data_IF_550830049063
#
_entry.id   IF_550830049063
#
_cell.length_a   1.000
_cell.length_b   1.000
_cell.length_c   1.000
_cell.angle_alpha   90.00
_cell.angle_beta   90.00
_cell.angle_gamma   90.00
#
_symmetry.space_group_name_H-M   'P 1'
#
loop_
_entity.id
_entity.type
_entity.pdbx_description
1 polymer ?
#
# COMPACT_ATOMS: atom_id res chain seq x y z
N UNK A 1 4.34 -7.51 8.13
CA UNK A 1 4.35 -7.98 9.31
C UNK A 1 5.35 -6.99 10.71
N UNK A 2 4.43 -6.81 12.00
CA UNK A 2 5.72 -5.85 12.57
C UNK A 2 6.50 -6.21 13.56
N UNK A 3 7.59 -6.37 13.81
CA UNK A 3 8.34 -7.27 14.33
C UNK A 3 8.28 -6.78 16.27
N UNK A 4 7.99 -7.91 17.01
CA UNK A 4 7.60 -7.60 18.48
C UNK A 4 8.46 -6.31 19.30
N UNK A 5 7.03 -5.84 19.79
CA UNK A 5 7.32 -4.85 20.99
C UNK A 5 8.20 -5.48 22.12
N UNK A 6 9.34 -5.69 22.22
CA UNK A 6 9.98 -5.24 23.44
C UNK A 6 10.01 -4.29 24.51
N UNK A 7 9.09 -4.68 26.08
CA UNK A 7 8.76 -3.39 26.59
C UNK A 7 9.97 -3.09 27.71
N UNK A 8 10.52 -1.45 27.04
CA UNK A 8 11.78 -1.00 27.77
C UNK A 8 10.67 -0.89 29.07
N UNK A 9 11.25 -1.62 30.08
CA UNK A 9 10.87 -1.43 31.77
C UNK A 9 12.08 -0.18 31.78
N UNK A 10 11.70 0.83 32.03
CA UNK A 10 12.18 2.55 32.21
C UNK A 10 11.90 2.62 33.76
N UNK A 11 13.05 2.52 34.60
CA UNK A 11 13.16 2.52 36.61
C UNK A 11 13.63 4.26 36.25
N UNK A 12 12.48 5.15 36.44
CA UNK A 12 12.51 6.27 36.60
C UNK A 12 11.59 6.59 37.96
N UNK A 13 11.82 6.19 39.16
CA UNK A 13 10.87 6.85 40.44
C UNK A 13 11.25 8.54 40.28
N UNK A 14 10.11 9.87 40.13
CA UNK A 14 10.21 10.58 41.36
C UNK A 14 9.14 12.03 40.59
N UNK A 15 7.59 11.82 40.48
CA UNK A 15 7.64 13.23 40.66
C UNK A 15 5.64 12.95 40.66
N UNK A 16 5.35 13.02 42.24
CA UNK A 16 3.94 12.98 42.10
C UNK A 16 2.62 14.19 41.40
N UNK A 17 1.82 13.87 41.01
CA UNK A 17 0.40 14.26 41.14
C UNK A 17 0.30 14.79 39.22
N UNK A 18 0.03 13.57 39.04
CA UNK A 18 -1.22 13.47 37.37
C UNK A 18 -2.36 12.60 38.07
N UNK A 19 -3.71 13.11 37.56
CA UNK A 19 -4.65 12.65 38.19
C UNK A 19 -4.44 11.60 37.38
N UNK A 20 -4.47 9.88 37.86
CA UNK A 20 -4.96 8.81 36.48
C UNK A 20 -6.06 9.18 35.95
N UNK A 21 -5.99 8.54 34.83
CA UNK A 21 -7.13 9.19 33.59
C UNK A 21 -8.17 7.79 34.30
N UNK A 22 -9.16 7.97 34.24
CA UNK A 22 -10.52 7.41 34.37
C UNK A 22 -10.59 5.77 33.69
N UNK A 23 -10.47 4.73 34.37
CA UNK A 23 -10.04 3.57 33.61
C UNK A 23 -11.70 3.41 33.17
N UNK A 24 -11.71 3.20 31.93
CA UNK A 24 -13.03 3.27 30.97
C UNK A 24 -13.37 1.63 31.69
N UNK A 25 -14.28 0.87 31.92
CA UNK A 25 -14.84 -0.15 31.80
C UNK A 25 -14.69 -0.97 30.73
N UNK A 26 -14.27 -1.86 30.67
CA UNK A 26 -14.82 -2.90 29.62
C UNK A 26 -16.07 -4.01 29.37
N UNK A 27 -17.06 -3.40 30.64
CA UNK A 27 -18.25 -3.63 29.96
C UNK A 27 -19.01 -3.11 29.24
N UNK A 28 -19.12 -1.97 28.28
CA UNK A 28 -19.35 -1.22 27.32
C UNK A 28 -19.04 -1.29 26.08
N UNK A 29 -17.82 -2.19 25.48
CA UNK A 29 -17.75 -2.22 24.99
C UNK A 29 -18.29 -3.89 23.70
N UNK A 30 -19.43 -3.24 23.14
CA UNK A 30 -20.26 -3.47 21.84
C UNK A 30 -19.12 -3.72 20.91
N UNK A 31 -18.79 -4.75 20.06
CA UNK A 31 -18.42 -4.51 18.28
C UNK A 31 -19.03 -4.66 17.18
N UNK A 32 -18.82 -3.48 17.49
CA UNK A 32 -19.62 -2.79 16.17
C UNK A 32 -19.39 -3.97 14.96
N UNK A 33 -20.72 -4.46 14.76
CA UNK A 33 -21.04 -5.54 14.14
C UNK A 33 -21.35 -4.56 12.60
N UNK A 34 -20.70 -4.64 11.58
CA UNK A 34 -21.11 -4.32 9.89
C UNK A 34 -21.97 -5.36 9.31
N UNK A 35 -22.83 -5.21 8.97
CA UNK A 35 -23.55 -5.80 7.91
C UNK A 35 -23.09 -5.80 6.73
N UNK A 36 -22.89 -6.64 6.08
CA UNK A 36 -22.34 -6.79 4.86
C UNK A 36 -23.38 -7.15 3.65
N UNK A 37 -24.32 -7.93 4.30
CA UNK A 37 -25.45 -8.55 3.22
C UNK A 37 -26.02 -7.61 1.95
N UNK A 38 -25.73 -6.27 1.81
CA UNK A 38 -26.24 -5.62 0.73
C UNK A 38 -25.03 -5.50 -0.36
N UNK A 39 -23.62 -5.76 -0.05
CA UNK A 39 -22.82 -5.87 -1.30
C UNK A 39 -22.63 -6.94 -1.96
N UNK A 40 -23.30 -8.09 -1.09
CA UNK A 40 -23.43 -9.20 -1.64
C UNK A 40 -24.86 -9.33 -2.59
N UNK A 41 -25.04 -8.41 -2.57
CA UNK A 41 -26.54 -8.54 -3.58
C UNK A 41 -26.11 -7.65 -4.64
N UNK A 42 -25.23 -6.39 -4.69
CA UNK A 42 -24.99 -5.18 -5.39
C UNK A 42 -24.08 -5.99 -6.75
N UNK A 43 -23.33 -7.10 -5.60
CA UNK A 43 -22.68 -8.03 -6.85
C UNK A 43 -23.09 -8.88 -7.81
N UNK A 44 -24.48 -9.09 -7.37
CA UNK A 44 -25.26 -10.59 -7.78
C UNK A 44 -25.86 -9.40 -8.85
N UNK A 45 -26.40 -8.47 -8.59
CA UNK A 45 -27.46 -7.86 -10.08
C UNK A 45 -26.63 -6.98 -11.09
N UNK A 46 -25.32 -6.62 -10.87
CA UNK A 46 -24.81 -5.93 -11.81
C UNK A 46 -24.22 -6.98 -12.98
N UNK A 47 -24.20 -8.39 -12.82
CA UNK A 47 -23.66 -9.12 -13.94
C UNK A 47 -24.77 -9.49 -14.96
N UNK A 48 -26.22 -8.95 -14.92
CA UNK A 48 -27.21 -9.37 -15.93
C UNK A 48 -27.73 -8.52 -17.19
N UNK A 49 -26.91 -7.13 -16.72
CA UNK A 49 -27.10 -5.95 -17.60
C UNK A 49 -26.19 -6.11 -19.31
N UNK A 50 -25.12 -6.37 -19.21
CA UNK A 50 -24.59 -6.84 -20.24
C UNK A 50 -24.41 -7.98 -21.28
N UNK A 51 -25.52 -7.96 -21.84
CA UNK A 51 -25.78 -9.09 -22.86
C UNK A 51 -25.57 -8.65 -24.58
N UNK A 52 -24.51 -9.09 -25.31
CA UNK A 52 -25.14 -10.04 -26.16
C UNK A 52 -25.11 -11.72 -26.47
N UNK A 53 -25.78 -12.14 -26.50
CA UNK A 53 -26.33 -13.65 -26.78
C UNK A 53 -25.70 -14.47 -28.02
N UNK A 54 -25.42 -15.74 -28.20
CA UNK A 54 -25.51 -16.70 -27.59
C UNK A 54 -24.09 -17.73 -27.70
N UNK A 55 -23.62 -18.05 -27.04
CA UNK A 55 -22.75 -20.03 -27.07
C UNK A 55 -22.20 -20.66 -26.07
N UNK A 56 -23.18 -21.62 -25.78
CA UNK A 56 -22.30 -22.61 -24.85
C UNK A 56 -21.59 -22.25 -23.55
N UNK A 57 -22.55 -22.62 -22.55
CA UNK A 57 -21.84 -22.82 -21.49
C UNK A 57 -20.56 -23.60 -20.81
N UNK A 58 -19.82 -22.74 -19.84
CA UNK A 58 -18.86 -23.70 -19.16
C UNK A 58 -18.30 -22.70 -17.44
N UNK A 59 -19.30 -23.08 -16.90
CA UNK A 59 -19.60 -22.79 -15.65
C UNK A 59 -17.95 -22.38 -14.26
N UNK A 60 -17.11 -22.54 -15.41
CA UNK A 60 -15.93 -21.94 -14.18
C UNK A 60 -15.05 -20.67 -14.48
N UNK A 61 -15.67 -19.68 -15.62
CA UNK A 61 -14.92 -18.08 -16.20
C UNK A 61 -15.82 -17.51 -14.83
N UNK A 62 -14.94 -17.27 -13.48
CA UNK A 62 -15.10 -16.28 -13.10
C UNK A 62 -13.76 -15.15 -13.61
N UNK A 63 -14.58 -13.88 -13.80
CA UNK A 63 -12.82 -13.14 -14.27
C UNK A 63 -11.75 -13.13 -14.01
N UNK A 64 -10.82 -13.66 -14.49
CA UNK A 64 -9.08 -13.81 -14.08
C UNK A 64 -9.22 -12.29 -13.06
N UNK A 65 -9.44 -12.42 -11.69
CA UNK A 65 -8.52 -11.88 -10.59
C UNK A 65 -7.78 -11.59 -11.29
N UNK A 66 -7.33 -9.86 -11.41
CA UNK A 66 -5.71 -9.64 -12.58
C UNK A 66 -4.72 -10.46 -11.64
N UNK A 67 -3.66 -10.94 -12.15
CA UNK A 67 -2.95 -12.39 -11.85
C UNK A 67 -1.60 -11.17 -11.21
N UNK A 68 -1.71 -10.72 -9.87
CA UNK A 68 -0.30 -10.21 -8.98
C UNK A 68 0.52 -11.30 -9.16
N UNK A 69 1.63 -10.78 -9.23
CA UNK A 69 3.10 -11.54 -9.38
C UNK A 69 3.80 -10.74 -8.05
N UNK A 70 4.76 -11.55 -7.62
CA UNK A 70 5.82 -10.80 -6.29
C UNK A 70 7.23 -10.87 -6.99
N UNK A 71 7.22 -9.49 -7.45
CA UNK A 71 8.55 -9.21 -7.45
C UNK A 71 9.85 -8.13 -6.79
N UNK A 72 10.84 -8.78 -6.73
CA UNK A 72 11.57 -8.72 -5.60
C UNK A 72 12.03 -7.11 -6.57
N UNK A 73 12.34 -6.05 -5.74
CA UNK A 73 13.47 -4.70 -5.75
C UNK A 73 14.57 -4.97 -6.18
N UNK A 74 15.07 -3.98 -7.25
CA UNK A 74 16.41 -4.22 -7.23
C UNK A 74 17.31 -3.11 -6.65
N UNK A 75 16.34 -1.92 -5.70
CA UNK A 75 17.09 -1.06 -4.96
C UNK A 75 17.44 -1.58 -3.35
N UNK A 76 16.44 -1.88 -2.95
CA UNK A 76 16.42 -2.51 -1.39
C UNK A 76 16.25 -4.11 -1.44
N UNK A 77 15.89 -4.80 -2.04
CA UNK A 77 16.23 -6.28 -2.37
C UNK A 77 14.48 -6.78 -1.53
N UNK A 78 13.42 -5.93 -0.84
CA UNK A 78 11.86 -6.50 -0.96
C UNK A 78 11.49 -7.25 -1.80
N UNK A 79 9.82 -8.15 -1.89
CA UNK A 79 9.68 -8.24 -2.76
C UNK A 79 8.41 -7.61 -2.59
N UNK A 80 7.61 -6.99 -3.38
CA UNK A 80 6.22 -6.44 -3.56
C UNK A 80 5.16 -7.15 -4.32
N UNK A 81 4.28 -7.28 -4.70
CA UNK A 81 2.80 -7.97 -4.84
C UNK A 81 2.50 -7.24 -6.02
N UNK A 82 2.43 -7.12 -7.13
CA UNK A 82 2.39 -6.11 -8.06
C UNK A 82 1.46 -6.69 -9.44
N UNK A 83 0.40 -5.97 -10.40
CA UNK A 83 0.34 -6.30 -11.79
C UNK A 83 1.44 -6.15 -12.46
N UNK A 84 1.35 -7.45 -13.71
CA UNK A 84 2.37 -7.11 -15.16
C UNK A 84 2.20 -5.99 -15.39
N UNK A 85 1.38 -5.35 -15.90
CA UNK A 85 0.98 -3.79 -15.82
C UNK A 85 1.66 -2.82 -15.74
N UNK A 86 1.70 -3.04 -14.12
CA UNK A 86 2.70 -1.81 -13.15
C UNK A 86 4.03 -2.04 -13.35
N UNK A 87 4.57 -3.17 -13.32
CA UNK A 87 5.86 -3.48 -13.43
C UNK A 87 6.52 -3.02 -14.73
N UNK A 88 5.62 -3.51 -15.73
CA UNK A 88 6.02 -2.85 -17.05
C UNK A 88 6.51 -1.62 -17.12
N UNK A 89 5.58 -0.65 -16.44
CA UNK A 89 5.20 0.34 -16.42
C UNK A 89 6.53 1.06 -15.63
N UNK A 90 7.14 0.79 -14.65
CA UNK A 90 8.29 1.03 -13.54
C UNK A 90 9.39 0.73 -14.56
N UNK A 91 9.54 -0.33 -15.10
CA UNK A 91 10.93 -0.97 -15.74
C UNK A 91 10.89 0.19 -16.84
N UNK A 92 9.69 0.75 -17.51
CA UNK A 92 10.40 1.44 -18.91
C UNK A 92 10.68 2.86 -18.32
N UNK A 93 10.35 3.33 -16.62
CA UNK A 93 10.37 4.45 -16.54
C UNK A 93 12.02 4.73 -15.83
N UNK A 94 12.41 3.08 -15.44
CA UNK A 94 14.27 2.82 -14.70
C UNK A 94 15.16 2.20 -15.24
N UNK A 95 14.91 2.62 -16.62
CA UNK A 95 16.14 1.62 -17.22
C UNK A 95 15.76 0.05 -17.25
N UNK A 96 15.00 -0.14 -17.33
CA UNK A 96 14.42 -1.80 -17.73
C UNK A 96 14.60 -2.37 -16.24
N UNK A 97 14.51 -1.46 -15.22
CA UNK A 97 14.85 -1.85 -13.79
C UNK A 97 13.69 -2.35 -13.33
N UNK A 98 13.46 -3.14 -12.46
CA UNK A 98 12.07 -3.23 -11.06
C UNK A 98 12.41 -2.48 -9.79
N UNK A 99 11.36 -1.68 -9.20
CA UNK A 99 12.03 -0.84 -8.05
C UNK A 99 10.58 -1.17 -7.77
N UNK A 100 10.23 -0.99 -6.04
CA UNK A 100 9.30 -0.84 -5.47
C UNK A 100 8.43 0.59 -5.29
N UNK A 101 7.07 0.46 -5.14
CA UNK A 101 6.47 1.84 -4.74
C UNK A 101 7.29 3.09 -4.07
N UNK A 102 8.18 2.71 -2.84
CA UNK A 102 8.65 3.63 -1.89
C UNK A 102 10.09 4.05 -2.38
N UNK A 103 10.93 2.44 -3.31
CA UNK A 103 12.05 3.23 -3.81
C UNK A 103 11.33 4.04 -5.23
N UNK A 104 10.72 3.74 -6.32
CA UNK A 104 10.08 4.69 -7.24
C UNK A 104 9.70 6.16 -6.89
N UNK A 105 9.11 6.71 -5.72
CA UNK A 105 9.06 8.05 -5.17
C UNK A 105 10.04 8.53 -4.98
N UNK A 106 11.20 7.70 -3.64
CA UNK A 106 12.59 8.12 -3.66
C UNK A 106 13.25 8.89 -4.91
N UNK A 107 13.29 7.84 -5.63
CA UNK A 107 14.19 7.91 -6.87
C UNK A 107 13.09 9.79 -7.53
N UNK A 108 12.24 9.48 -7.70
CA UNK A 108 11.30 10.89 -8.43
C UNK A 108 11.86 12.51 -7.68
N UNK A 109 11.52 11.81 -6.35
CA UNK A 109 11.95 13.02 -6.09
C UNK A 109 13.45 13.63 -5.88
N UNK A 110 14.12 12.88 -5.78
CA UNK A 110 15.64 13.05 -6.03
C UNK A 110 15.96 13.68 -7.45
N UNK A 111 15.80 13.28 -8.55
CA UNK A 111 15.16 13.85 -9.73
C UNK A 111 14.64 14.82 -10.16
N UNK A 112 13.20 15.27 -9.21
CA UNK A 112 12.70 16.66 -8.98
C UNK A 112 13.67 17.35 -9.01
N UNK A 113 14.61 17.31 -7.56
CA UNK A 113 15.69 18.02 -6.83
C UNK A 113 16.34 18.43 -7.13
N UNK A 114 17.34 17.51 -8.05
CA UNK A 114 18.16 17.87 -9.32
C UNK A 114 17.75 18.58 -10.19
N UNK A 115 17.10 18.35 -10.94
CA UNK A 115 15.76 18.99 -12.24
C UNK A 115 16.22 20.97 -11.11
N UNK A 116 15.29 21.08 -10.09
CA UNK A 116 15.52 22.27 -9.75
C UNK A 116 16.39 22.85 -8.90
N UNK A 117 17.22 21.53 -8.35
CA UNK A 117 18.72 22.47 -8.32
C UNK A 117 19.82 23.27 -9.13
N UNK A 118 19.57 22.89 -10.32
CA UNK A 118 20.83 22.95 -11.62
C UNK A 118 20.16 24.50 -12.10
N UNK A 119 18.66 24.65 -11.80
CA UNK A 119 17.59 26.12 -11.88
C UNK A 119 17.75 27.32 -11.07
N UNK A 120 18.81 26.23 -9.68
CA UNK A 120 18.25 27.29 -8.48
C UNK A 120 20.26 27.54 -7.69
N UNK A 121 20.88 27.03 -8.80
CA UNK A 121 21.89 27.70 -8.40
C UNK A 121 23.25 28.76 -8.96
N UNK A 122 22.83 29.86 -8.63
CA UNK A 122 23.82 30.69 -8.56
C UNK A 122 24.97 30.61 -8.41
N UNK A 123 25.68 30.39 -9.34
CA UNK A 123 27.62 30.26 -9.48
C UNK A 123 27.89 28.93 -8.94
N UNK A 124 28.43 28.39 -9.79
CA UNK A 124 29.79 27.04 -9.60
C UNK A 124 30.56 27.54 -9.00
N UNK A 125 30.54 26.31 -8.16
CA UNK A 125 31.49 25.96 -7.05
C UNK A 125 32.16 25.07 -7.23
N UNK A 126 32.39 24.69 -8.44
CA UNK A 126 33.60 23.97 -8.77
C UNK A 126 34.97 24.46 -10.08
N UNK A 127 35.38 25.32 -9.22
CA UNK A 127 36.72 25.94 -9.45
C UNK A 127 37.45 26.31 -7.88
#
# INVERSE_FOLDING_TARGET
>A
MAPHGEAVTSTYTRATNFPNPPRVSNDSLNRTVSDISFLSKDVLENYEEVAPAPAVVDEKQLTPISEVEDAKCECCGMSEECTPEYIERVRSKYMGKWICGLCAEAVKEEMEKKQKGWVTLPGRWWL
#
